data_IF_907224256382
#
_entry.id   IF_907224256382
#
_cell.length_a   1.000
_cell.length_b   1.000
_cell.length_c   1.000
_cell.angle_alpha   90.00
_cell.angle_beta   90.00
_cell.angle_gamma   90.00
#
_symmetry.space_group_name_H-M   'P 1'
#
loop_
_entity.id
_entity.type
_entity.pdbx_description
1 polymer ?
#
# COMPACT_ATOMS: atom_id res chain seq x y z
N UNK A 1 -28.45 -73.23 -4.45
CA UNK A 1 -27.56 -72.36 -4.10
C UNK A 1 -27.63 -71.14 -5.70
N UNK A 2 -28.44 -70.33 -5.48
CA UNK A 2 -28.74 -69.20 -6.39
C UNK A 2 -28.11 -68.01 -6.34
N UNK A 3 -27.61 -67.46 -7.18
CA UNK A 3 -26.82 -66.51 -7.14
C UNK A 3 -27.52 -65.22 -7.55
N UNK A 4 -27.90 -64.14 -6.54
CA UNK A 4 -28.81 -63.25 -6.45
C UNK A 4 -27.73 -61.92 -7.14
N UNK A 5 -27.59 -61.32 -8.60
CA UNK A 5 -27.43 -60.58 -9.13
C UNK A 5 -28.31 -59.24 -9.28
N UNK A 6 -27.27 -58.19 -8.37
CA UNK A 6 -27.96 -56.94 -7.99
C UNK A 6 -27.26 -56.50 -8.81
N UNK A 7 -28.69 -55.70 -9.61
CA UNK A 7 -28.32 -54.89 -10.84
C UNK A 7 -28.35 -53.43 -10.67
N UNK A 8 -27.14 -52.40 -10.19
CA UNK A 8 -27.45 -51.31 -10.16
C UNK A 8 -27.32 -50.24 -10.83
N UNK A 9 -28.52 -49.46 -10.81
CA UNK A 9 -29.20 -48.85 -11.78
C UNK A 9 -27.83 -47.45 -12.13
N UNK A 10 -28.47 -47.64 -13.92
CA UNK A 10 -27.55 -46.42 -14.28
C UNK A 10 -27.32 -45.05 -14.20
N UNK A 11 -28.74 -44.55 -13.70
CA UNK A 11 -28.81 -43.10 -12.96
C UNK A 11 -27.60 -42.58 -12.34
N UNK A 12 -27.46 -43.89 -11.10
CA UNK A 12 -26.81 -43.34 -9.99
C UNK A 12 -25.59 -43.05 -10.18
N UNK A 13 -24.74 -43.29 -11.22
CA UNK A 13 -23.44 -43.49 -11.79
C UNK A 13 -23.19 -41.89 -11.82
N UNK A 14 -23.94 -41.59 -12.88
CA UNK A 14 -23.63 -40.12 -13.44
C UNK A 14 -23.63 -38.35 -12.70
N UNK A 15 -24.43 -38.95 -11.25
CA UNK A 15 -24.76 -37.99 -10.47
C UNK A 15 -23.57 -37.91 -9.80
N UNK A 16 -22.86 -39.20 -9.24
CA UNK A 16 -21.17 -39.12 -8.30
C UNK A 16 -20.35 -38.59 -9.13
N UNK A 17 -20.29 -38.32 -9.68
CA UNK A 17 -19.56 -37.43 -11.59
C UNK A 17 -19.63 -36.03 -11.23
N UNK A 18 -20.73 -35.62 -10.93
CA UNK A 18 -20.58 -34.21 -11.45
C UNK A 18 -20.15 -33.58 -9.40
N UNK A 19 -20.68 -34.32 -8.42
CA UNK A 19 -19.86 -33.53 -7.04
C UNK A 19 -18.26 -34.20 -7.27
N UNK A 20 -17.40 -34.67 -7.78
CA UNK A 20 -16.22 -34.80 -7.78
C UNK A 20 -15.40 -33.45 -8.42
N UNK A 21 -15.87 -33.22 -9.13
CA UNK A 21 -15.89 -31.75 -10.44
C UNK A 21 -15.94 -30.02 -9.55
N UNK A 22 -16.99 -30.26 -8.57
CA UNK A 22 -16.90 -29.26 -7.16
C UNK A 22 -15.92 -28.56 -6.28
N UNK A 23 -15.11 -29.84 -6.26
CA UNK A 23 -13.86 -30.26 -5.39
C UNK A 23 -12.54 -29.93 -5.49
N UNK A 24 -12.48 -30.01 -6.95
CA UNK A 24 -10.99 -29.33 -7.55
C UNK A 24 -10.76 -27.68 -6.85
N UNK A 25 -10.94 -27.21 -5.73
CA UNK A 25 -10.25 -26.19 -5.22
C UNK A 25 -8.80 -26.72 -5.52
N UNK A 26 -8.12 -25.76 -6.87
CA UNK A 26 -6.66 -25.78 -6.81
C UNK A 26 -6.05 -25.06 -5.59
N UNK A 27 -6.04 -25.95 -4.92
CA UNK A 27 -5.03 -25.09 -3.91
C UNK A 27 -3.51 -24.84 -4.40
N UNK A 28 -3.43 -23.68 -5.09
CA UNK A 28 -2.34 -23.37 -5.59
C UNK A 28 -1.63 -23.26 -4.28
N UNK A 29 -0.33 -24.34 -4.14
CA UNK A 29 0.70 -24.42 -3.46
C UNK A 29 1.83 -22.44 -3.48
N UNK A 30 1.58 -21.78 -2.49
CA UNK A 30 2.45 -20.47 -2.86
C UNK A 30 3.33 -21.16 -2.92
N UNK A 31 4.42 -21.35 -3.78
CA UNK A 31 5.70 -21.01 -4.00
C UNK A 31 5.88 -19.52 -3.83
N UNK A 32 6.49 -19.32 -2.57
CA UNK A 32 6.96 -18.03 -2.36
C UNK A 32 8.04 -17.23 -3.38
N UNK A 33 7.63 -17.20 -4.08
CA UNK A 33 8.72 -16.44 -5.26
C UNK A 33 9.55 -16.07 -4.73
N UNK A 34 11.45 -16.03 -4.48
CA UNK A 34 12.29 -15.29 -3.95
C UNK A 34 12.30 -13.61 -4.17
N UNK A 35 11.08 -12.96 -4.74
CA UNK A 35 10.89 -11.66 -4.78
C UNK A 35 9.96 -10.68 -3.54
N UNK A 36 8.23 -12.55 -3.56
CA UNK A 36 7.84 -12.17 -2.21
C UNK A 36 8.45 -12.38 -0.98
N UNK A 37 9.72 -12.68 -0.92
CA UNK A 37 10.54 -13.48 0.05
C UNK A 37 10.81 -11.88 0.32
N UNK A 38 11.38 -10.93 -0.45
CA UNK A 38 11.75 -10.01 -0.11
C UNK A 38 10.83 -8.74 0.85
N UNK A 39 9.90 -8.45 0.29
CA UNK A 39 8.02 -7.75 0.34
C UNK A 39 8.34 -8.26 1.78
N UNK A 40 7.94 -9.85 2.02
CA UNK A 40 7.24 -10.27 3.31
C UNK A 40 8.46 -9.77 4.36
N UNK A 41 9.43 -9.79 4.03
CA UNK A 41 11.05 -9.95 4.56
C UNK A 41 10.59 -8.00 5.43
N UNK A 42 10.62 -7.20 4.53
CA UNK A 42 10.22 -5.92 4.57
C UNK A 42 9.35 -5.49 5.34
N UNK A 43 8.13 -5.82 4.62
CA UNK A 43 6.97 -5.75 5.61
C UNK A 43 6.59 -6.47 7.34
N UNK A 44 7.49 -6.77 7.52
CA UNK A 44 7.44 -7.89 9.07
C UNK A 44 8.43 -6.59 9.99
N UNK A 45 8.91 -6.04 8.89
CA UNK A 45 9.34 -4.74 9.81
C UNK A 45 8.91 -3.30 9.95
N UNK A 46 7.68 -3.16 8.90
CA UNK A 46 7.22 -2.28 9.13
C UNK A 46 6.39 -1.97 10.52
N UNK A 47 5.40 -0.62 10.67
CA UNK A 47 4.24 -0.80 12.11
C UNK A 47 3.36 -1.44 11.73
N UNK A 48 2.86 -1.59 10.31
CA UNK A 48 1.67 -2.55 9.86
C UNK A 48 2.37 -3.13 8.81
N UNK A 49 2.13 -4.58 9.03
CA UNK A 49 2.58 -6.09 8.28
C UNK A 49 1.51 -5.82 7.10
N UNK A 50 0.39 -6.29 7.00
CA UNK A 50 -0.89 -5.81 6.16
C UNK A 50 -0.81 -4.75 5.05
N UNK A 51 -1.18 -3.90 5.91
CA UNK A 51 -0.96 -2.57 4.97
C UNK A 51 0.39 -2.31 4.61
N UNK A 52 1.14 -2.75 4.21
CA UNK A 52 2.91 -2.61 3.85
C UNK A 52 2.88 -3.66 2.74
N UNK A 53 2.46 -4.81 2.79
CA UNK A 53 1.87 -6.35 2.20
C UNK A 53 0.79 -5.37 0.54
N UNK A 54 -0.06 -4.75 0.98
CA UNK A 54 -1.24 -4.45 0.59
C UNK A 54 -1.18 -3.19 -0.50
N UNK A 55 -0.05 -2.04 0.20
CA UNK A 55 1.30 -1.17 -0.07
C UNK A 55 1.78 -1.40 -1.63
N UNK A 56 2.88 -2.34 -0.81
CA UNK A 56 4.06 -2.65 -2.10
C UNK A 56 2.73 -3.32 -3.23
N UNK A 57 2.37 -4.47 -2.92
CA UNK A 57 1.26 -5.27 -3.99
C UNK A 57 0.67 -4.52 -4.86
N UNK A 58 0.27 -3.20 -4.71
CA UNK A 58 -0.55 -2.52 -5.65
C UNK A 58 0.49 -1.80 -6.85
N UNK A 59 1.81 -2.18 -6.49
CA UNK A 59 2.34 -1.86 -7.74
C UNK A 59 2.68 -3.62 -8.69
N UNK A 60 2.58 -4.03 -9.46
CA UNK A 60 3.20 -5.78 -9.58
C UNK A 60 4.48 -6.08 -9.57
N UNK A 61 5.36 -4.38 -9.80
CA UNK A 61 6.93 -4.30 -9.79
C UNK A 61 7.60 -4.61 -8.80
N UNK A 62 6.87 -4.92 -7.30
CA UNK A 62 7.31 -5.32 -6.53
C UNK A 62 7.41 -6.23 -6.26
N UNK A 63 6.42 -6.97 -6.33
CA UNK A 63 6.52 -8.85 -6.63
C UNK A 63 7.79 -9.24 -8.20
N UNK A 64 8.22 -8.28 -8.61
CA UNK A 64 9.43 -8.77 -8.68
C UNK A 64 10.58 -8.23 -8.88
N UNK A 65 10.91 -7.17 -8.18
CA UNK A 65 11.99 -6.77 -7.36
C UNK A 65 13.14 -7.68 -6.88
N UNK A 66 14.14 -7.36 -7.76
CA UNK A 66 15.75 -8.27 -7.63
C UNK A 66 16.13 -7.89 -6.06
N UNK A 67 16.55 -6.60 -5.80
CA UNK A 67 17.45 -5.91 -4.70
C UNK A 67 16.01 -4.68 -4.11
N UNK A 68 17.10 -4.87 -2.70
CA UNK A 68 16.20 -4.16 -2.05
C UNK A 68 15.95 -2.30 -2.78
N UNK A 69 17.60 -2.30 -3.24
CA UNK A 69 17.75 -0.98 -4.29
C UNK A 69 15.96 -0.62 -5.37
N UNK A 70 15.87 -1.74 -6.03
CA UNK A 70 14.81 -1.54 -6.86
C UNK A 70 13.56 -1.84 -5.53
N UNK A 71 13.04 -2.07 -5.08
CA UNK A 71 12.12 -2.14 -3.92
C UNK A 71 12.09 -0.72 -3.31
N UNK A 72 13.18 0.08 -3.14
CA UNK A 72 13.34 1.23 -2.80
C UNK A 72 12.76 2.17 -3.74
N UNK A 73 13.24 1.80 -4.77
CA UNK A 73 12.37 2.78 -5.96
C UNK A 73 11.07 2.59 -6.45
N UNK A 74 10.68 1.55 -5.96
CA UNK A 74 8.99 1.06 -6.31
C UNK A 74 8.17 1.78 -5.16
N UNK A 75 8.83 1.70 -3.86
CA UNK A 75 8.01 2.17 -3.16
C UNK A 75 8.23 3.94 -2.47
N UNK A 76 9.18 4.82 -3.13
CA UNK A 76 9.32 5.76 -3.47
C UNK A 76 8.30 5.97 -4.26
N UNK A 77 8.19 5.77 -5.65
CA UNK A 77 7.88 5.67 -6.76
C UNK A 77 5.70 5.90 -6.25
N UNK A 78 5.70 4.73 -5.48
CA UNK A 78 4.50 4.62 -4.81
C UNK A 78 4.24 5.65 -3.86
N UNK A 79 4.92 6.34 -3.42
CA UNK A 79 4.42 7.34 -2.25
C UNK A 79 4.52 8.66 -3.15
N UNK A 80 5.25 9.10 -3.98
CA UNK A 80 5.01 10.04 -4.69
C UNK A 80 3.69 10.10 -5.82
N UNK A 81 3.39 8.69 -5.96
CA UNK A 81 1.97 8.75 -6.61
C UNK A 81 0.70 8.90 -5.45
N UNK A 82 1.08 8.48 -4.57
CA UNK A 82 -0.19 8.94 -3.31
C UNK A 82 -0.65 10.01 -3.01
N UNK A 83 1.01 10.99 -2.63
CA UNK A 83 0.93 12.71 -2.30
C UNK A 83 0.41 13.18 -3.15
N UNK A 84 0.55 12.88 -4.44
CA UNK A 84 -0.08 13.93 -6.00
C UNK A 84 -1.16 13.30 -5.77
N UNK A 85 -1.89 12.70 -5.56
CA UNK A 85 -3.23 11.60 -5.34
C UNK A 85 -4.12 12.81 -4.33
N UNK A 86 -3.43 12.54 -3.16
CA UNK A 86 -4.24 13.17 -2.15
C UNK A 86 -3.72 14.43 -2.60
N UNK A 87 -2.48 15.47 -2.98
CA UNK A 87 -2.84 16.89 -3.28
C UNK A 87 -3.98 17.06 -4.48
N UNK A 88 -4.18 16.16 -5.21
CA UNK A 88 -5.27 16.64 -6.55
C UNK A 88 -6.78 17.15 -5.14
N UNK A 89 -6.94 15.77 -4.53
CA UNK A 89 -8.14 15.81 -3.79
C UNK A 89 -8.01 16.81 -2.74
N UNK A 90 -7.19 17.38 -1.98
CA UNK A 90 -7.26 18.52 -1.25
C UNK A 90 -7.44 19.81 -2.28
N UNK A 91 -6.95 20.03 -3.35
CA UNK A 91 -6.85 21.42 -4.10
C UNK A 91 -8.41 21.14 -4.62
N UNK A 92 -9.04 19.74 -5.00
CA UNK A 92 -10.16 19.72 -5.24
C UNK A 92 -11.46 20.01 -4.82
N UNK A 93 -11.06 19.58 -3.28
CA UNK A 93 -12.13 20.30 -1.75
C UNK A 93 -11.84 22.26 -1.50
N UNK A 94 -11.14 21.89 -2.26
CA UNK A 94 -10.61 23.62 -1.92
C UNK A 94 -11.58 24.54 -2.80
N UNK A 95 -11.59 24.08 -4.24
CA UNK A 95 -12.80 24.46 -5.06
C UNK A 95 -13.71 24.32 -4.81
N UNK A 96 -14.34 23.72 -4.16
CA UNK A 96 -15.61 22.99 -3.90
C UNK A 96 -16.53 24.09 -3.24
N UNK A 97 -15.20 24.63 -2.36
CA UNK A 97 -15.22 25.78 -1.31
C UNK A 97 -15.88 25.34 0.26
N UNK A 98 -15.29 25.99 1.27
CA UNK A 98 -15.91 25.19 2.62
C UNK A 98 -15.66 26.65 3.77
N UNK A 99 -16.28 26.13 4.79
CA UNK A 99 -15.72 27.92 5.79
C UNK A 99 -14.91 27.83 5.96
N UNK A 100 -14.80 28.86 6.54
CA UNK A 100 -13.07 30.03 6.72
C UNK A 100 -12.43 29.02 7.18
N UNK A 101 -12.46 28.35 8.26
CA UNK A 101 -11.52 27.82 9.34
C UNK A 101 -11.24 26.57 8.38
N UNK A 102 -12.44 26.00 7.60
CA UNK A 102 -11.80 24.46 7.06
C UNK A 102 -11.06 25.30 5.90
N UNK A 103 -11.44 25.74 4.85
CA UNK A 103 -10.47 26.78 3.87
C UNK A 103 -8.66 26.71 4.15
N UNK A 104 -8.68 27.45 5.53
CA UNK A 104 -7.38 27.71 5.92
C UNK A 104 -6.96 26.36 6.23
N UNK A 105 -7.72 25.23 7.06
CA UNK A 105 -6.81 24.05 7.13
C UNK A 105 -6.32 23.13 5.82
N UNK A 106 -7.28 22.82 4.82
CA UNK A 106 -7.19 22.52 3.70
C UNK A 106 -6.29 23.53 2.63
N UNK A 107 -5.78 24.29 2.77
CA UNK A 107 -4.37 25.20 2.26
C UNK A 107 -3.34 24.93 2.73
N UNK A 108 -3.71 25.07 4.06
CA UNK A 108 -2.33 24.32 5.37
C UNK A 108 -1.77 22.98 4.38
N UNK A 109 -2.88 22.25 4.50
CA UNK A 109 -2.25 20.80 3.89
C UNK A 109 -1.98 21.13 3.17
N UNK A 110 -2.65 21.61 1.72
CA UNK A 110 -2.21 21.30 0.67
C UNK A 110 -0.56 22.10 0.25
N UNK A 111 -0.09 22.50 1.33
CA UNK A 111 1.25 23.36 1.12
C UNK A 111 2.22 22.03 1.38
N UNK A 112 1.61 21.46 3.01
CA UNK A 112 2.47 20.19 3.61
C UNK A 112 2.41 19.21 2.54
N UNK A 113 1.58 18.60 1.71
CA UNK A 113 1.53 17.90 0.62
C UNK A 113 2.24 17.87 -0.58
N UNK A 114 2.58 19.47 -0.22
CA UNK A 114 3.17 19.64 -1.84
C UNK A 114 4.69 19.25 -1.58
N UNK A 115 5.43 19.57 -0.26
CA UNK A 115 6.75 19.48 0.66
C UNK A 115 6.99 17.57 0.47
N UNK A 116 5.73 17.01 1.29
CA UNK A 116 6.37 15.61 0.93
C UNK A 116 6.04 15.36 -0.24
N UNK A 117 5.83 16.00 -1.69
CA UNK A 117 5.87 15.46 -3.35
C UNK A 117 7.60 15.94 -3.29
N UNK A 118 7.69 16.84 -2.79
CA UNK A 118 9.22 17.63 -3.05
C UNK A 118 10.26 16.12 -2.02
N UNK A 119 9.86 16.22 -0.74
CA UNK A 119 10.82 15.56 -0.25
C UNK A 119 10.89 13.86 -0.48
N UNK A 120 9.59 12.85 -1.17
CA UNK A 120 10.04 11.99 -1.91
C UNK A 120 10.22 11.98 -2.96
N UNK A 121 10.34 12.87 -3.67
CA UNK A 121 10.79 12.74 -5.29
C UNK A 121 12.55 13.21 -4.95
N UNK A 122 12.74 13.94 -4.27
CA UNK A 122 14.38 14.43 -4.11
C UNK A 122 14.69 12.86 -3.40
N UNK A 123 14.27 11.98 -2.51
CA UNK A 123 14.52 10.78 -2.21
C UNK A 123 15.01 9.11 -3.02
N UNK A 124 14.01 9.90 -4.53
CA UNK A 124 14.16 8.64 -5.19
C UNK A 124 15.30 8.93 -6.56
N UNK A 125 15.44 10.43 -6.32
CA UNK A 125 17.07 11.34 -7.12
C UNK A 125 18.03 9.98 -5.56
N UNK A 126 18.42 10.54 -4.65
CA UNK A 126 19.09 10.80 -3.93
C UNK A 126 19.41 8.96 -3.75
N UNK A 127 18.03 7.91 -4.09
CA UNK A 127 18.69 6.28 -3.56
C UNK A 127 19.97 6.01 -4.46
N UNK A 128 20.15 7.13 -5.52
CA UNK A 128 21.39 6.18 -6.27
C UNK A 128 22.65 7.11 -5.80
N UNK A 129 22.57 8.23 -4.72
CA UNK A 129 23.86 9.34 -4.72
C UNK A 129 24.39 9.01 -3.00
N UNK A 130 22.87 9.08 -2.73
CA UNK A 130 23.22 9.20 -0.65
C UNK A 130 22.00 8.25 -0.14
N UNK A 131 22.22 7.00 0.04
CA UNK A 131 20.85 6.46 0.89
C UNK A 131 20.96 7.13 2.07
N UNK A 132 21.25 7.46 3.39
CA UNK A 132 20.83 7.91 3.90
C UNK A 132 19.96 9.57 3.85
N UNK A 133 20.24 10.49 3.39
CA UNK A 133 20.19 11.50 2.67
C UNK A 133 18.64 10.96 2.53
N UNK A 134 18.07 10.30 1.33
CA UNK A 134 17.06 9.35 1.03
C UNK A 134 15.80 9.21 2.10
N UNK A 135 16.88 8.42 2.83
CA UNK A 135 15.72 7.54 4.11
C UNK A 135 15.32 9.34 5.09
N UNK A 136 16.29 9.96 5.14
CA UNK A 136 15.58 11.31 6.17
C UNK A 136 14.77 11.83 5.26
N UNK A 137 15.41 12.08 3.96
CA UNK A 137 13.39 12.95 3.46
C UNK A 137 12.23 11.92 2.96
N UNK A 138 12.57 10.59 3.24
CA UNK A 138 10.87 9.68 3.09
C UNK A 138 10.60 10.11 4.56
N UNK A 139 11.39 9.95 5.67
CA UNK A 139 10.95 10.46 6.98
C UNK A 139 10.84 12.14 7.18
N UNK A 140 11.12 12.60 6.62
CA UNK A 140 10.23 14.15 6.54
C UNK A 140 9.10 14.13 6.08
N UNK A 141 8.63 13.58 4.90
CA UNK A 141 7.72 13.40 4.50
C UNK A 141 6.59 12.76 5.28
N UNK A 142 6.80 11.96 6.22
CA UNK A 142 6.00 11.51 6.56
C UNK A 142 5.72 12.75 7.87
N UNK A 143 6.62 12.99 8.56
CA UNK A 143 6.63 14.31 9.60
C UNK A 143 4.89 15.03 8.95
N UNK A 144 5.57 15.33 7.42
CA UNK A 144 4.44 16.74 7.10
C UNK A 144 3.30 16.02 7.13
N UNK A 145 3.03 14.68 6.81
CA UNK A 145 1.58 14.67 7.04
C UNK A 145 0.78 14.66 8.95
N UNK A 146 1.69 14.75 9.50
CA UNK A 146 1.72 15.18 11.24
C UNK A 146 1.27 16.01 11.03
N UNK A 147 1.90 17.00 10.38
CA UNK A 147 1.62 18.77 10.51
C UNK A 147 0.42 19.04 9.79
N UNK A 148 -0.43 18.22 8.53
CA UNK A 148 -1.74 18.58 8.04
C UNK A 148 -2.52 17.93 9.08
N UNK A 149 -2.12 17.04 9.96
CA UNK A 149 -3.19 16.16 10.54
C UNK A 149 -3.14 17.23 12.09
N UNK A 150 -1.98 17.51 12.39
CA UNK A 150 -2.15 18.59 14.00
C UNK A 150 -3.06 19.63 13.33
N UNK A 151 -3.30 20.60 12.60
CA UNK A 151 -3.59 21.76 11.67
C UNK A 151 -5.53 21.06 11.81
N UNK A 152 -5.82 20.23 11.05
CA UNK A 152 -7.03 19.70 11.00
C UNK A 152 -7.39 19.95 12.69
N UNK A 153 -6.90 19.07 13.83
CA UNK A 153 -6.69 19.27 15.19
C UNK A 153 -6.90 20.12 16.02
N UNK A 154 -6.30 21.42 15.23
CA UNK A 154 -5.64 22.60 16.09
C UNK A 154 -7.00 23.81 15.75
N UNK A 155 -7.74 23.49 14.32
CA UNK A 155 -8.67 24.32 14.07
C UNK A 155 -10.40 23.31 14.43
N UNK A 156 -10.11 22.04 14.81
CA UNK A 156 -11.36 20.98 15.24
C UNK A 156 -12.36 20.97 14.41
N UNK A 157 -11.50 20.71 12.78
CA UNK A 157 -11.99 20.64 11.67
C UNK A 157 -11.42 18.90 11.13
N UNK A 158 -12.91 18.27 10.97
CA UNK A 158 -12.65 16.60 10.66
C UNK A 158 -12.85 16.56 9.22
N UNK A 159 -11.74 15.99 8.31
CA UNK A 159 -12.03 15.74 7.33
C UNK A 159 -11.61 14.22 7.44
N UNK A 160 -12.63 12.72 7.33
CA UNK A 160 -12.38 12.01 7.72
C UNK A 160 -11.30 11.20 6.05
N UNK A 161 -11.53 11.69 5.07
CA UNK A 161 -11.40 11.78 4.11
C UNK A 161 -9.76 12.18 3.80
N UNK A 162 -9.38 12.65 4.62
CA UNK A 162 -7.81 13.91 4.46
C UNK A 162 -7.18 13.41 5.19
N UNK A 163 -7.81 12.68 6.77
CA UNK A 163 -7.09 11.94 8.01
C UNK A 163 -6.87 10.57 7.29
N UNK A 164 -6.99 9.75 6.52
CA UNK A 164 -7.17 8.44 5.52
C UNK A 164 -5.67 8.63 4.82
N UNK A 165 -5.40 9.66 4.46
CA UNK A 165 -4.59 10.11 3.71
C UNK A 165 -3.19 10.27 4.14
N UNK A 166 -3.29 10.97 5.26
CA UNK A 166 -2.58 11.75 6.08
C UNK A 166 -1.93 9.80 6.79
N UNK A 167 -2.65 9.11 6.82
CA UNK A 167 -2.05 7.76 7.64
C UNK A 167 -1.43 7.16 6.66
N UNK A 168 -2.02 7.15 5.56
CA UNK A 168 -1.79 6.52 3.80
C UNK A 168 -0.29 6.90 3.84
N UNK A 169 0.10 7.99 3.43
CA UNK A 169 1.49 8.68 3.96
C UNK A 169 2.42 8.10 5.10
N UNK A 170 2.09 8.18 5.96
CA UNK A 170 2.27 7.81 7.34
C UNK A 170 2.99 6.51 6.76
N UNK A 171 2.13 5.61 6.47
CA UNK A 171 2.34 4.21 5.86
C UNK A 171 3.47 3.95 5.01
N UNK A 172 3.31 5.06 3.85
CA UNK A 172 4.46 5.35 2.58
C UNK A 172 5.78 5.65 2.96
N UNK A 173 5.71 6.21 3.94
CA UNK A 173 6.98 6.66 4.63
C UNK A 173 7.81 5.66 5.85
N UNK A 174 6.91 5.08 6.52
CA UNK A 174 7.42 3.67 7.50
C UNK A 174 7.90 2.92 6.44
N UNK A 175 7.44 2.41 5.53
CA UNK A 175 7.73 1.40 4.31
C UNK A 175 9.01 1.65 3.96
N UNK A 176 9.12 2.76 3.02
CA UNK A 176 10.32 3.29 2.53
C UNK A 176 12.01 3.69 3.64
N UNK A 177 10.97 4.19 4.55
CA UNK A 177 12.29 4.08 5.41
C UNK A 177 12.90 2.58 5.85
N UNK A 178 12.02 1.71 6.73
CA UNK A 178 12.38 0.42 6.70
C UNK A 178 13.44 -0.28 5.63
N UNK A 179 13.16 -0.23 3.83
CA UNK A 179 13.62 -0.25 2.92
C UNK A 179 15.00 0.51 3.36
N UNK A 180 15.23 1.97 3.04
CA UNK A 180 16.07 2.11 2.95
C UNK A 180 17.49 2.04 3.84
N UNK A 181 16.73 1.72 5.18
CA UNK A 181 17.93 1.65 6.56
C UNK A 181 18.13 -0.30 6.62
N UNK A 182 18.06 -0.68 5.33
CA UNK A 182 18.66 -2.13 4.93
C UNK A 182 19.69 -2.09 3.52
N UNK A 183 20.06 -0.31 3.06
CA UNK A 183 20.43 -0.37 1.87
C UNK A 183 21.94 0.06 2.46
#
# INVERSE_FOLDING_TARGET
>A
MDSKTLKIPTTLSLSLLFFLFLFSSSTKAQTSSPSNILVDKICKKTLDNTKCLAALESDPRSKTATSLKALAKISVQLSISNAKGSLNFINDEIKKGSGSGQQEVLEQCASSYKAMVLSFSSALEELDEDVMTANYDIKVAGDDADLCQAEMASKKVEIPSLADRNDQVKLYSNIGFVITDKL
#
